data_IF_458958581993
#
_entry.id   IF_458958581993
#
_cell.length_a   1.000
_cell.length_b   1.000
_cell.length_c   1.000
_cell.angle_alpha   90.00
_cell.angle_beta   90.00
_cell.angle_gamma   90.00
#
_symmetry.space_group_name_H-M   'P 1'
#
loop_
_entity.id
_entity.type
_entity.pdbx_description
1 polymer ?
#
# COMPACT_ATOMS: atom_id res chain seq x y z
N UNK A 1 -20.52 -2.46 -4.90
CA UNK A 1 -19.61 -2.41 -5.94
C UNK A 1 -18.49 -2.64 -5.23
N UNK A 2 -17.21 -3.31 -6.07
CA UNK A 2 -15.81 -2.74 -6.10
C UNK A 2 -14.89 -2.47 -6.82
N UNK A 3 -14.42 -1.09 -6.66
CA UNK A 3 -13.31 -0.75 -7.68
C UNK A 3 -12.33 -0.61 -7.41
N UNK A 4 -11.25 -0.86 -8.85
CA UNK A 4 -10.20 -1.50 -8.32
C UNK A 4 -9.21 -0.89 -9.37
N UNK A 5 -7.77 -0.72 -9.08
CA UNK A 5 -6.41 0.01 -9.97
C UNK A 5 -5.66 -0.82 -9.87
N UNK A 6 -4.93 -1.57 -11.49
CA UNK A 6 -3.66 -2.35 -11.10
C UNK A 6 -2.67 -1.17 -11.86
N UNK A 7 -1.98 -1.25 -10.48
CA UNK A 7 -0.50 -0.13 -10.56
C UNK A 7 0.81 -1.08 -10.87
N UNK A 8 1.27 -0.67 -12.06
CA UNK A 8 2.71 -1.51 -12.74
C UNK A 8 4.21 -0.91 -11.90
N UNK A 9 4.72 -1.70 -11.47
CA UNK A 9 6.57 -1.25 -11.55
C UNK A 9 7.24 -1.18 -12.22
N UNK A 10 8.28 -0.81 -12.28
CA UNK A 10 9.04 -1.33 -13.30
C UNK A 10 9.75 -2.55 -13.09
N UNK A 11 11.22 -2.85 -13.70
CA UNK A 11 11.94 -4.12 -13.53
C UNK A 11 12.04 -4.35 -12.24
N UNK A 12 12.57 -3.80 -11.42
CA UNK A 12 12.78 -3.83 -10.30
C UNK A 12 11.48 -3.64 -9.22
N UNK A 13 11.67 -4.59 -8.77
CA UNK A 13 10.13 -4.18 -7.77
C UNK A 13 9.86 -4.35 -6.13
N UNK A 14 10.28 -3.33 -5.41
CA UNK A 14 10.63 -3.47 -4.11
C UNK A 14 9.90 -3.76 -3.12
N UNK A 15 8.62 -3.35 -3.44
CA UNK A 15 7.24 -3.51 -2.16
C UNK A 15 6.51 -5.14 -1.73
N UNK A 16 6.55 -5.16 -0.65
CA UNK A 16 6.07 -5.87 -0.45
C UNK A 16 4.99 -5.84 0.89
N UNK A 17 4.11 -6.87 1.19
CA UNK A 17 3.27 -6.28 2.20
C UNK A 17 3.90 -7.25 3.55
N UNK A 18 3.82 -6.72 4.82
CA UNK A 18 4.73 -6.95 5.80
C UNK A 18 4.70 -8.86 6.32
N UNK A 19 5.01 -9.22 6.86
CA UNK A 19 4.88 -10.70 7.24
C UNK A 19 3.93 -10.21 8.65
N UNK A 20 2.62 -11.34 8.51
CA UNK A 20 1.87 -11.03 9.37
C UNK A 20 0.60 -10.80 9.32
N UNK A 21 1.04 -9.57 8.43
CA UNK A 21 -0.27 -8.46 8.45
C UNK A 21 -0.81 -9.22 7.07
N UNK A 22 -0.68 -9.89 6.28
CA UNK A 22 -1.08 -10.66 5.17
C UNK A 22 -2.72 -11.57 5.21
N UNK A 23 -3.43 -11.17 4.77
CA UNK A 23 -4.85 -12.21 4.82
C UNK A 23 -5.22 -12.31 3.09
N UNK A 24 -4.71 -13.24 2.30
CA UNK A 24 -4.87 -13.75 0.87
C UNK A 24 -6.61 -13.78 0.91
N UNK A 25 -7.21 -14.53 1.98
CA UNK A 25 -8.65 -15.20 2.29
C UNK A 25 -9.53 -13.92 2.30
N UNK A 26 -8.96 -12.63 2.39
CA UNK A 26 -9.72 -11.30 2.47
C UNK A 26 -9.96 -10.75 1.02
N UNK A 27 -9.39 -11.42 -0.08
CA UNK A 27 -9.30 -10.74 -1.39
C UNK A 27 -10.23 -10.97 -2.25
N UNK A 28 -11.22 -9.74 -2.36
CA UNK A 28 -13.01 -10.05 -3.30
C UNK A 28 -12.22 -11.15 -4.36
N UNK A 29 -13.39 -12.05 -4.53
CA UNK A 29 -13.06 -13.01 -6.01
C UNK A 29 -12.65 -11.99 -7.15
N UNK A 30 -13.53 -10.88 -7.22
CA UNK A 30 -13.13 -9.90 -8.81
C UNK A 30 -12.18 -9.59 -8.85
N UNK A 31 -11.39 -8.98 -7.49
CA UNK A 31 -10.12 -8.56 -7.43
C UNK A 31 -9.12 -9.87 -7.53
N UNK A 32 -8.86 -10.77 -6.91
CA UNK A 32 -8.07 -11.87 -7.29
C UNK A 32 -8.23 -12.46 -8.81
N UNK A 33 -9.47 -12.35 -9.42
CA UNK A 33 -9.50 -12.92 -11.04
C UNK A 33 -8.94 -11.39 -11.72
N UNK A 34 -8.98 -10.38 -11.64
CA UNK A 34 -8.50 -9.01 -12.38
C UNK A 34 -7.03 -9.48 -12.15
N UNK A 35 -6.78 -9.52 -10.96
CA UNK A 35 -5.21 -9.81 -10.74
C UNK A 35 -4.06 -10.88 -11.32
N UNK A 36 -4.74 -11.93 -11.38
CA UNK A 36 -4.51 -13.55 -11.85
C UNK A 36 -4.00 -13.06 -13.37
N UNK A 37 -4.74 -12.24 -13.96
CA UNK A 37 -4.84 -11.96 -15.00
C UNK A 37 -3.37 -11.38 -15.95
N UNK A 38 -2.85 -10.71 -14.88
CA UNK A 38 -2.02 -9.90 -14.50
C UNK A 38 -0.21 -10.40 -14.36
N UNK A 39 0.84 -10.43 -15.42
CA UNK A 39 1.95 -11.06 -15.88
C UNK A 39 3.20 -10.71 -15.11
N UNK A 40 3.64 -9.88 -14.14
CA UNK A 40 4.50 -9.28 -13.35
C UNK A 40 4.06 -8.42 -12.36
N UNK A 41 5.32 -7.76 -11.70
CA UNK A 41 5.77 -6.94 -10.63
C UNK A 41 4.32 -6.04 -10.58
N UNK A 42 3.53 -6.23 -9.89
CA UNK A 42 2.47 -5.41 -9.84
C UNK A 42 1.63 -5.20 -8.39
N UNK A 43 1.04 -4.44 -8.13
CA UNK A 43 0.28 -3.94 -7.16
C UNK A 43 -1.37 -3.73 -7.36
N UNK A 44 -2.28 -4.74 -6.95
CA UNK A 44 -3.62 -4.31 -6.99
C UNK A 44 -4.53 -3.21 -5.50
N UNK A 45 -5.06 -2.54 -6.40
CA UNK A 45 -5.41 -1.73 -5.33
C UNK A 45 -6.74 -1.84 -5.28
N UNK A 46 -8.06 -1.94 -3.97
CA UNK A 46 -9.26 -2.43 -4.20
C UNK A 46 -10.27 -1.40 -3.25
N UNK A 47 -11.41 -0.76 -3.48
CA UNK A 47 -12.34 -0.64 -2.20
C UNK A 47 -13.28 -0.73 -2.76
N UNK A 48 -14.08 -1.60 -1.93
CA UNK A 48 -15.39 -2.55 -1.89
C UNK A 48 -16.14 -1.29 -0.82
N UNK A 49 -17.19 -0.90 -1.64
CA UNK A 49 -18.21 -0.30 -0.88
C UNK A 49 -19.17 -0.69 -0.25
N UNK A 50 -19.41 -1.85 -0.48
CA UNK A 50 -20.29 -2.74 0.44
C UNK A 50 -19.72 -3.15 1.72
N UNK A 51 -18.79 -3.03 1.94
CA UNK A 51 -17.97 -4.10 3.29
C UNK A 51 -17.21 -2.23 4.18
N UNK A 52 -17.41 -1.37 2.97
CA UNK A 52 -15.66 0.10 3.74
C UNK A 52 -14.88 -0.55 3.71
N UNK A 53 -14.85 -1.06 2.82
CA UNK A 53 -13.27 -1.42 3.11
C UNK A 53 -12.07 -0.93 1.90
N UNK A 54 -10.84 -0.48 2.36
CA UNK A 54 -9.68 -1.04 1.28
C UNK A 54 -8.95 -1.77 1.43
N UNK A 55 -8.37 -2.04 0.27
CA UNK A 55 -7.16 -3.19 0.38
C UNK A 55 -6.00 -3.01 -0.50
N UNK A 56 -5.03 -3.58 -0.56
CA UNK A 56 -3.79 -3.80 -1.81
C UNK A 56 -3.82 -5.61 -1.50
N UNK A 57 -3.29 -6.13 -3.15
CA UNK A 57 -2.86 -7.09 -3.12
C UNK A 57 -1.20 -6.93 -4.03
N UNK A 58 -0.25 -7.61 -3.46
CA UNK A 58 1.15 -7.76 -4.15
C UNK A 58 1.27 -9.40 -4.10
N UNK A 59 1.35 -9.88 -4.81
CA UNK A 59 2.01 -11.20 -5.08
C UNK A 59 0.97 -12.30 -5.07
N UNK A 60 1.30 -13.11 -3.80
CA UNK A 60 0.32 -13.36 -3.26
C UNK A 60 -0.12 -13.48 -2.33
N UNK A 61 -0.23 -12.22 -1.43
CA UNK A 61 -0.59 -11.60 -0.84
C UNK A 61 -1.55 -10.63 -0.56
N UNK A 62 -2.12 -10.22 0.49
CA UNK A 62 -3.23 -9.27 0.54
C UNK A 62 -3.63 -9.11 2.04
N UNK A 63 -3.87 -7.85 1.94
CA UNK A 63 -3.91 -6.72 3.03
C UNK A 63 -5.63 -6.14 2.51
N UNK A 64 -6.44 -5.94 3.52
CA UNK A 64 -7.92 -5.18 4.05
C UNK A 64 -7.65 -4.90 5.48
N UNK A 65 -8.32 -3.53 5.00
CA UNK A 65 -8.86 -2.42 6.32
C UNK A 65 -10.04 -2.22 6.22
N UNK A 66 -10.86 -1.81 7.08
CA UNK A 66 -12.33 -1.25 7.40
C UNK A 66 -11.94 0.72 7.20
N UNK A 67 -12.43 1.19 6.40
CA UNK A 67 -12.32 2.87 6.37
C UNK A 67 -12.66 3.16 7.58
N UNK A 68 -13.36 2.68 8.24
CA UNK A 68 -13.94 3.29 9.55
C UNK A 68 -13.17 3.39 10.68
N UNK A 69 -11.83 2.38 10.30
CA UNK A 69 -11.11 2.57 11.51
C UNK A 69 -9.94 3.37 11.22
N UNK A 70 -9.98 3.81 9.81
CA UNK A 70 -8.54 4.82 9.39
C UNK A 70 -8.71 6.45 9.51
N UNK A 71 -7.79 6.93 10.21
CA UNK A 71 -7.28 8.59 10.59
C UNK A 71 -7.19 8.69 9.51
N UNK A 72 -5.88 8.26 8.94
CA UNK A 72 -5.16 8.98 7.80
C UNK A 72 -4.50 8.02 6.73
N UNK A 73 -4.06 8.52 5.46
CA UNK A 73 -3.04 7.80 4.81
C UNK A 73 -2.22 8.65 4.85
N UNK A 74 -0.92 7.95 4.25
CA UNK A 74 0.00 8.30 4.07
C UNK A 74 1.42 7.76 3.62
N UNK A 75 2.42 8.23 2.74
CA UNK A 75 3.37 7.82 2.34
C UNK A 75 4.41 8.38 3.07
N UNK A 76 5.39 7.17 3.58
CA UNK A 76 6.27 7.27 4.53
C UNK A 76 7.66 7.06 4.22
N UNK A 77 8.68 7.97 4.01
CA UNK A 77 10.19 7.49 3.94
C UNK A 77 11.33 7.94 4.73
N UNK A 78 11.96 7.12 4.74
CA UNK A 78 13.08 7.24 5.67
C UNK A 78 14.50 7.07 4.66
N UNK A 79 15.37 7.67 4.74
CA UNK A 79 16.75 7.60 3.89
C UNK A 79 17.69 7.03 4.32
N UNK A 80 18.63 6.53 3.89
CA UNK A 80 19.56 6.04 4.36
C UNK A 80 20.67 6.50 5.32
N UNK A 81 21.44 5.92 5.86
CA UNK A 81 22.07 6.74 6.78
C UNK A 81 23.02 5.43 7.62
N UNK A 82 23.49 4.89 8.63
CA UNK A 82 23.62 3.65 9.23
C UNK A 82 22.68 3.15 8.77
N UNK A 83 21.37 3.03 9.25
CA UNK A 83 20.63 1.94 8.26
C UNK A 83 20.25 2.10 7.41
N UNK A 84 19.62 0.86 6.78
CA UNK A 84 18.78 1.03 5.49
C UNK A 84 17.48 1.98 4.92
N UNK A 85 17.27 2.49 5.84
CA UNK A 85 15.65 3.17 5.65
C UNK A 85 14.68 2.63 5.30
N UNK A 86 13.65 2.94 4.15
CA UNK A 86 12.53 2.45 4.27
C UNK A 86 11.73 3.42 3.11
N UNK A 87 10.73 2.72 2.68
CA UNK A 87 9.64 3.46 1.50
C UNK A 87 8.28 2.73 2.20
N UNK A 88 7.36 3.48 2.41
CA UNK A 88 5.77 2.67 3.07
C UNK A 88 4.65 3.38 2.73
N UNK A 89 4.07 2.58 2.23
CA UNK A 89 2.34 3.38 2.37
C UNK A 89 1.54 2.61 3.31
N UNK A 90 1.07 3.81 4.67
CA UNK A 90 1.12 3.31 5.47
C UNK A 90 -0.60 4.03 6.17
N UNK A 91 -1.56 3.14 7.09
CA UNK A 91 -2.37 3.62 7.56
C UNK A 91 -2.26 4.23 9.00
N UNK A 92 -2.74 5.30 9.66
CA UNK A 92 -2.88 5.42 10.76
C UNK A 92 -4.24 5.35 11.47
N UNK A 93 -4.05 4.96 12.41
CA UNK A 93 -5.68 4.20 12.91
C UNK A 93 -5.92 5.18 13.69
N UNK A 94 -7.39 4.78 13.97
CA UNK A 94 -8.35 5.88 15.18
C UNK A 94 -7.95 5.13 16.46
N UNK A 95 -8.51 3.97 16.94
CA UNK A 95 -8.70 3.41 18.15
C UNK A 95 -7.29 3.50 18.87
N UNK A 96 -6.34 2.45 18.16
CA UNK A 96 -5.32 2.16 18.31
C UNK A 96 -3.88 3.30 18.36
N UNK A 97 -4.11 4.24 17.88
CA UNK A 97 -3.16 5.48 17.59
C UNK A 97 -2.06 4.51 17.62
N UNK A 98 -2.17 3.59 16.84
CA UNK A 98 -1.21 2.77 15.68
C UNK A 98 -0.79 2.84 14.78
N UNK A 99 -0.48 2.49 14.04
CA UNK A 99 -0.02 2.58 12.14
C UNK A 99 0.04 0.78 12.01
N UNK A 100 -0.35 0.66 10.43
CA UNK A 100 -0.37 -0.40 9.63
C UNK A 100 0.37 -0.33 8.37
N UNK A 101 1.01 -0.86 8.37
CA UNK A 101 1.88 -0.25 7.48
C UNK A 101 1.17 -1.76 6.19
N UNK A 102 0.76 -0.77 5.28
CA UNK A 102 -0.10 -1.71 4.05
C UNK A 102 1.08 -2.23 2.74
N UNK A 103 1.90 -1.97 2.31
CA UNK A 103 3.59 -2.50 1.96
C UNK A 103 4.35 -1.59 1.53
N UNK A 104 5.69 -2.26 1.86
CA UNK A 104 6.92 -1.26 1.93
C UNK A 104 8.06 -1.67 1.22
N UNK A 105 8.60 -1.00 1.48
CA UNK A 105 10.15 -1.58 0.69
C UNK A 105 10.97 -1.56 1.86
N UNK A 106 11.79 -2.46 2.25
CA UNK A 106 12.38 -2.38 3.73
C UNK A 106 13.97 -1.92 3.15
N UNK A 107 14.15 -0.82 2.39
CA UNK A 107 15.45 -0.07 2.20
C UNK A 107 14.65 1.11 1.50
N UNK A 108 15.32 2.35 1.68
CA UNK A 108 15.23 3.09 1.20
C UNK A 108 15.26 3.16 -0.74
N UNK A 109 14.64 3.24 -1.76
CA UNK A 109 15.11 3.09 -2.75
C UNK A 109 14.19 4.58 -3.57
N UNK A 110 15.07 5.37 -4.08
CA UNK A 110 14.15 6.85 -4.85
C UNK A 110 13.74 6.40 -6.11
N UNK A 111 13.60 5.19 -6.71
CA UNK A 111 13.03 4.75 -7.34
C UNK A 111 11.36 4.33 -6.62
N UNK A 112 11.67 3.97 -6.48
CA UNK A 112 10.47 3.10 -5.38
C UNK A 112 9.59 4.33 -4.72
N UNK A 113 10.54 5.51 -4.55
CA UNK A 113 9.75 6.66 -3.67
C UNK A 113 8.84 7.12 -4.64
N UNK A 114 9.61 7.71 -5.77
CA UNK A 114 8.94 8.18 -7.10
C UNK A 114 7.72 8.02 -7.70
N UNK A 115 7.80 6.40 -7.72
CA UNK A 115 6.82 5.75 -8.16
C UNK A 115 5.33 5.58 -7.22
N UNK A 116 5.60 5.57 -6.24
CA UNK A 116 4.42 5.55 -5.23
C UNK A 116 3.93 6.88 -5.05
N UNK A 117 4.65 8.47 -5.04
CA UNK A 117 4.80 9.60 -5.26
C UNK A 117 4.16 9.86 -6.39
N UNK A 118 3.86 9.38 -7.54
CA UNK A 118 3.40 9.35 -8.42
C UNK A 118 1.96 8.54 -8.84
N UNK A 119 2.00 7.63 -8.06
CA UNK A 119 0.47 7.12 -7.98
C UNK A 119 -0.48 7.24 -6.99
N UNK A 120 0.41 8.12 -5.84
CA UNK A 120 -0.69 8.87 -4.71
C UNK A 120 -2.11 9.25 -4.77
N UNK A 121 -2.35 10.31 -6.20
CA UNK A 121 -3.52 10.57 -6.69
C UNK A 121 -4.71 9.98 -7.05
N UNK A 122 -4.00 8.50 -7.70
CA UNK A 122 -4.91 7.20 -8.06
C UNK A 122 -5.05 6.23 -6.62
N UNK A 123 -4.66 6.48 -6.13
CA UNK A 123 -4.51 5.70 -4.73
C UNK A 123 -5.75 6.39 -3.91
N UNK A 124 -5.53 7.61 -4.00
CA UNK A 124 -6.01 8.89 -3.07
C UNK A 124 -7.90 9.10 -3.58
N UNK A 125 -7.90 8.71 -4.61
CA UNK A 125 -8.99 8.91 -5.76
C UNK A 125 -10.04 7.73 -5.12
N UNK A 126 -9.24 6.75 -5.71
CA UNK A 126 -9.49 5.43 -5.62
C UNK A 126 -10.00 4.90 -3.79
N UNK A 127 -9.33 5.41 -2.79
CA UNK A 127 -9.52 4.72 -1.24
C UNK A 127 -10.53 5.89 -1.24
N UNK A 128 -10.71 7.02 -1.35
CA UNK A 128 -11.53 8.20 -1.04
C UNK A 128 -11.20 9.36 -0.27
N UNK A 129 -9.93 9.34 0.13
CA UNK A 129 -9.24 10.03 1.29
C UNK A 129 -7.67 10.14 0.28
N UNK A 130 -7.53 11.40 0.97
CA UNK A 130 -5.92 12.55 0.93
C UNK A 130 -5.09 11.45 1.16
N UNK A 131 -3.71 11.56 0.46
CA UNK A 131 -2.75 10.69 1.25
C UNK A 131 -1.91 11.75 1.52
N UNK A 132 -0.94 11.90 2.41
CA UNK A 132 -0.21 12.34 3.07
C UNK A 132 1.26 12.12 2.24
N UNK A 133 2.50 12.82 2.43
CA UNK A 133 3.75 11.91 1.86
C UNK A 133 4.16 12.79 3.32
N UNK A 134 5.32 11.97 3.90
CA UNK A 134 5.80 12.44 5.35
C UNK A 134 7.31 12.15 5.19
N UNK A 135 8.39 12.70 5.13
CA UNK A 135 9.66 12.69 5.22
C UNK A 135 10.25 12.20 6.63
N UNK A 136 10.30 10.97 7.22
CA UNK A 136 10.96 10.81 8.34
C UNK A 136 12.50 10.95 8.77
N UNK A 137 13.06 11.47 7.52
CA UNK A 137 14.24 11.86 7.91
C UNK A 137 15.74 10.93 7.85
N UNK A 138 16.62 11.05 8.17
CA UNK A 138 17.43 9.73 7.65
C UNK A 138 17.87 8.54 9.14
N UNK A 139 17.76 7.51 8.48
CA UNK A 139 17.93 6.35 9.64
C UNK A 139 19.60 6.38 10.07
N UNK A 140 19.29 6.48 10.65
CA UNK A 140 20.74 6.42 12.38
C UNK A 140 20.73 5.46 12.56
#
# INVERSE_FOLDING_TARGET
>A
MIQMEVLGGSVSWPFAIPPGRSNPDGVPPRVAELSAKTTSWRLSAWRDAASNAIGIAINEQAISIDVGHIKALSVCFMRRAKGPGFVSFEARMLETRGTVVLFAADHFNEDALRWLEGNTDKLAALFGMPIAIEDCGLDY
#
